data_IF_995591515162
#
_entry.id   IF_995591515162
#
_cell.length_a   1.000
_cell.length_b   1.000
_cell.length_c   1.000
_cell.angle_alpha   90.00
_cell.angle_beta   90.00
_cell.angle_gamma   90.00
#
_symmetry.space_group_name_H-M   'P 1'
#
loop_
_entity.id
_entity.type
_entity.pdbx_description
1 polymer ?
#
# COMPACT_ATOMS: atom_id res chain seq x y z
N UNK A 1 5.20 48.10 -37.10
CA UNK A 1 4.78 49.53 -36.43
C UNK A 1 6.13 49.72 -35.77
N UNK A 2 6.61 51.02 -36.48
CA UNK A 2 7.94 52.14 -35.54
C UNK A 2 7.18 52.15 -34.58
N UNK A 3 8.28 52.03 -33.07
CA UNK A 3 8.02 51.86 -31.35
C UNK A 3 7.99 53.63 -31.13
N UNK A 4 6.90 53.19 -30.83
CA UNK A 4 6.69 55.05 -30.08
C UNK A 4 7.68 55.48 -29.44
N UNK A 5 8.46 56.45 -29.13
CA UNK A 5 9.08 57.58 -28.46
C UNK A 5 8.36 58.16 -27.17
N UNK A 6 7.39 57.99 -27.27
CA UNK A 6 6.40 58.33 -25.83
C UNK A 6 6.28 57.01 -24.91
N UNK A 7 7.41 57.24 -23.65
CA UNK A 7 7.63 56.49 -22.81
C UNK A 7 6.15 55.59 -22.26
N UNK A 8 5.09 56.16 -22.41
CA UNK A 8 4.35 55.52 -21.78
C UNK A 8 3.59 54.56 -22.66
N UNK A 9 2.96 54.47 -24.15
CA UNK A 9 2.47 53.47 -25.51
C UNK A 9 4.07 52.91 -25.56
N UNK A 10 5.05 53.07 -25.51
CA UNK A 10 6.28 51.90 -25.47
C UNK A 10 5.94 50.65 -24.28
N UNK A 11 5.99 51.64 -23.27
CA UNK A 11 5.20 50.83 -22.46
C UNK A 11 4.32 49.60 -22.57
N UNK A 12 3.58 49.94 -23.32
CA UNK A 12 2.17 49.27 -23.45
C UNK A 12 2.68 48.29 -24.45
N UNK A 13 3.52 48.42 -25.32
CA UNK A 13 3.98 47.64 -26.70
C UNK A 13 4.53 46.76 -25.88
N UNK A 14 5.37 47.19 -25.38
CA UNK A 14 6.50 46.06 -24.68
C UNK A 14 5.73 45.12 -23.55
N UNK A 15 5.43 45.64 -22.83
CA UNK A 15 4.37 44.84 -22.08
C UNK A 15 3.63 43.69 -22.58
N UNK A 16 2.85 44.15 -23.65
CA UNK A 16 2.10 43.54 -24.35
C UNK A 16 2.53 42.19 -25.47
N UNK A 17 4.19 42.61 -25.73
CA UNK A 17 4.42 41.62 -26.45
C UNK A 17 5.81 40.73 -25.73
N UNK A 18 5.57 40.55 -23.68
CA UNK A 18 6.42 40.24 -23.40
C UNK A 18 8.16 40.48 -23.17
N UNK A 19 8.48 41.73 -23.54
CA UNK A 19 10.02 42.28 -23.35
C UNK A 19 10.15 42.62 -22.12
N UNK A 20 10.49 42.00 -21.15
CA UNK A 20 10.46 41.87 -19.66
C UNK A 20 11.94 42.86 -19.38
N UNK A 21 12.68 42.65 -20.42
CA UNK A 21 13.81 43.23 -20.21
C UNK A 21 14.05 44.56 -20.97
N UNK A 22 13.06 45.04 -21.34
CA UNK A 22 13.13 46.19 -22.47
C UNK A 22 12.23 47.37 -21.19
N UNK A 23 11.00 46.65 -20.43
CA UNK A 23 10.28 46.94 -19.68
C UNK A 23 11.03 47.33 -18.40
N UNK A 24 11.76 46.51 -18.26
CA UNK A 24 12.88 46.88 -17.01
C UNK A 24 13.35 48.20 -17.14
N UNK A 25 14.20 48.26 -17.96
CA UNK A 25 14.54 49.20 -18.64
C UNK A 25 14.21 51.08 -18.80
N UNK A 26 12.88 50.55 -19.00
CA UNK A 26 11.43 51.46 -19.01
C UNK A 26 11.35 52.22 -17.40
N UNK A 27 11.46 51.25 -17.08
CA UNK A 27 10.76 51.42 -15.63
C UNK A 27 12.16 52.12 -14.96
N UNK A 28 13.49 51.63 -15.01
CA UNK A 28 14.40 52.43 -14.13
C UNK A 28 14.59 53.77 -15.10
N UNK A 29 14.68 54.16 -16.13
CA UNK A 29 15.11 55.85 -16.59
C UNK A 29 13.94 56.31 -16.66
N UNK A 30 13.01 55.90 -16.72
CA UNK A 30 11.31 56.72 -17.33
C UNK A 30 10.51 56.59 -16.29
N UNK A 31 10.86 55.90 -14.79
CA UNK A 31 9.49 56.23 -14.02
C UNK A 31 8.44 57.26 -13.88
N UNK A 32 9.63 58.21 -13.83
CA UNK A 32 8.78 59.73 -13.44
C UNK A 32 7.79 60.50 -14.19
N UNK A 33 8.11 59.77 -15.63
CA UNK A 33 7.08 60.46 -16.86
C UNK A 33 6.12 59.36 -17.13
N UNK A 34 6.07 58.20 -16.32
CA UNK A 34 4.95 57.17 -16.85
C UNK A 34 3.38 57.94 -15.99
N UNK A 35 2.41 57.44 -16.49
CA UNK A 35 1.09 57.59 -15.59
C UNK A 35 0.23 56.65 -15.50
N UNK A 36 -0.06 56.75 -14.33
CA UNK A 36 -0.73 55.55 -13.35
C UNK A 36 -1.60 54.66 -14.11
N UNK A 37 -2.55 55.26 -15.24
CA UNK A 37 -3.61 54.78 -16.12
C UNK A 37 -3.31 54.43 -17.09
N UNK A 38 -1.52 54.13 -17.56
CA UNK A 38 -0.75 54.01 -18.70
C UNK A 38 -0.29 52.31 -18.07
N UNK A 39 0.11 52.56 -16.89
CA UNK A 39 0.49 51.24 -16.20
C UNK A 39 -0.28 50.18 -15.92
N UNK A 40 -1.94 50.70 -15.45
CA UNK A 40 -3.16 50.03 -15.38
C UNK A 40 -3.36 49.31 -16.89
N UNK A 41 -3.48 50.12 -17.96
CA UNK A 41 -3.23 49.71 -19.12
C UNK A 41 -2.32 48.42 -19.94
N UNK A 42 -1.36 48.91 -19.50
CA UNK A 42 -0.01 48.29 -19.74
C UNK A 42 -0.47 46.28 -18.62
N UNK A 43 -0.42 46.21 -17.71
CA UNK A 43 -1.01 45.09 -16.99
C UNK A 43 -2.00 44.57 -17.84
N UNK A 44 -3.12 45.02 -17.84
CA UNK A 44 -4.04 44.74 -18.52
C UNK A 44 -4.18 44.06 -19.60
N UNK A 45 -3.50 44.47 -20.85
CA UNK A 45 -3.31 44.60 -22.15
C UNK A 45 -2.50 42.69 -21.62
N UNK A 46 -1.25 43.05 -20.93
CA UNK A 46 -0.17 41.83 -20.60
C UNK A 46 -1.06 40.57 -20.26
N UNK A 47 -1.93 40.87 -19.36
CA UNK A 47 -2.89 39.70 -18.97
C UNK A 47 -4.02 39.39 -19.40
N UNK A 48 -4.23 39.91 -20.75
CA UNK A 48 -5.14 39.42 -21.50
C UNK A 48 -4.12 38.55 -22.78
N UNK A 49 -2.97 39.13 -22.98
CA UNK A 49 -1.94 37.78 -23.85
C UNK A 49 -2.02 36.74 -23.17
N UNK A 50 -1.40 36.84 -21.44
CA UNK A 50 -1.48 35.57 -20.89
C UNK A 50 -2.74 34.23 -21.44
N UNK A 51 -3.57 34.96 -21.90
CA UNK A 51 -4.49 33.65 -21.94
C UNK A 51 -4.59 33.40 -23.59
N UNK A 52 -3.88 33.40 -24.11
CA UNK A 52 -3.72 33.32 -25.85
C UNK A 52 -3.13 31.98 -26.01
N UNK A 53 -3.84 31.32 -26.24
CA UNK A 53 -3.65 30.14 -27.07
C UNK A 53 -2.19 29.60 -27.74
N UNK A 54 -1.83 30.93 -28.10
CA UNK A 54 -0.47 30.80 -29.49
C UNK A 54 1.30 31.44 -28.93
N UNK A 55 1.01 31.45 -27.27
CA UNK A 55 2.23 31.66 -26.79
C UNK A 55 2.78 30.40 -26.25
N UNK A 56 3.90 30.42 -26.33
CA UNK A 56 4.75 29.50 -25.50
C UNK A 56 4.82 29.34 -23.73
N UNK A 57 5.09 28.68 -22.86
CA UNK A 57 4.96 28.56 -21.72
C UNK A 57 6.14 29.63 -21.22
N UNK A 58 7.39 30.03 -21.67
CA UNK A 58 8.79 30.74 -21.58
C UNK A 58 7.63 31.75 -21.87
N UNK A 59 6.72 32.31 -22.92
CA UNK A 59 5.93 33.62 -23.19
C UNK A 59 5.73 34.27 -21.99
N UNK A 60 4.29 33.05 -22.18
CA UNK A 60 3.61 33.56 -20.24
C UNK A 60 4.59 33.49 -19.63
N UNK A 61 5.54 32.95 -18.99
CA UNK A 61 6.15 33.52 -17.84
C UNK A 61 7.12 34.86 -17.44
N UNK A 62 7.04 35.49 -19.06
CA UNK A 62 8.15 36.43 -19.43
C UNK A 62 6.79 37.82 -19.25
N UNK A 63 5.83 37.40 -19.69
CA UNK A 63 4.66 38.30 -19.30
C UNK A 63 4.08 38.25 -17.72
N UNK A 64 4.13 37.22 -17.28
CA UNK A 64 3.86 37.16 -15.85
C UNK A 64 5.37 37.96 -15.06
N UNK A 65 6.53 38.12 -15.54
CA UNK A 65 7.63 38.74 -14.55
C UNK A 65 7.69 40.29 -15.10
N UNK A 66 6.47 40.89 -16.15
CA UNK A 66 6.70 42.13 -16.70
C UNK A 66 5.41 42.25 -15.68
N UNK A 67 4.04 41.57 -15.52
CA UNK A 67 2.98 42.32 -14.53
C UNK A 67 3.43 42.42 -13.41
N UNK A 68 4.23 41.17 -12.74
CA UNK A 68 4.87 41.55 -11.37
C UNK A 68 5.91 42.67 -11.03
N UNK A 69 6.58 42.64 -12.50
CA UNK A 69 7.33 43.84 -12.35
C UNK A 69 6.33 45.46 -12.18
N UNK A 70 5.42 45.50 -12.61
CA UNK A 70 4.80 46.51 -12.58
C UNK A 70 3.62 46.59 -11.65
N UNK A 71 3.05 45.81 -10.84
CA UNK A 71 2.75 45.87 -9.70
C UNK A 71 3.43 46.10 -8.29
N UNK A 72 4.85 45.91 -8.17
CA UNK A 72 5.44 45.86 -7.53
C UNK A 72 6.67 47.35 -7.71
N UNK A 73 6.15 48.50 -8.18
CA UNK A 73 6.71 49.79 -8.65
C UNK A 73 7.22 50.32 -7.18
N UNK A 74 7.79 51.09 -7.05
CA UNK A 74 8.56 51.44 -5.29
C UNK A 74 7.92 52.84 -4.73
N UNK A 75 7.19 52.81 -3.81
CA UNK A 75 6.79 54.10 -3.32
C UNK A 75 7.37 55.13 -4.32
N UNK A 76 8.16 55.85 -4.58
CA UNK A 76 8.57 57.27 -5.47
C UNK A 76 8.24 57.12 -6.70
N UNK A 77 7.52 56.14 -7.08
CA UNK A 77 6.93 56.84 -8.83
C UNK A 77 5.54 56.39 -8.52
N UNK A 78 4.86 57.04 -10.24
CA UNK A 78 3.39 56.91 -9.99
C UNK A 78 3.07 54.59 -10.05
N UNK A 79 2.04 54.73 -9.09
CA UNK A 79 1.41 53.57 -8.64
C UNK A 79 0.18 53.29 -9.39
N UNK A 80 -0.05 51.83 -9.76
CA UNK A 80 -1.45 51.21 -10.54
C UNK A 80 -2.46 51.29 -9.33
N UNK A 81 -3.48 50.93 -9.83
CA UNK A 81 -5.04 50.89 -9.32
C UNK A 81 -4.76 49.81 -8.81
N UNK A 82 -4.84 49.77 -7.09
CA UNK A 82 -4.59 48.66 -6.11
C UNK A 82 -5.27 47.39 -7.00
N UNK A 83 -6.84 47.75 -7.44
CA UNK A 83 -7.61 46.79 -7.54
C UNK A 83 -7.38 46.05 -8.77
N UNK A 84 -6.26 46.81 -9.91
CA UNK A 84 -5.73 45.99 -11.19
C UNK A 84 -4.56 45.18 -10.56
N UNK A 85 -3.83 45.91 -9.71
CA UNK A 85 -2.73 44.97 -8.72
C UNK A 85 -3.40 43.29 -8.26
N UNK A 86 -4.59 43.83 -7.57
CA UNK A 86 -5.36 42.77 -6.58
C UNK A 86 -5.46 41.82 -7.80
N UNK A 87 -5.97 41.97 -8.79
CA UNK A 87 -6.85 41.02 -9.76
C UNK A 87 -5.68 40.53 -10.25
N UNK A 88 -4.38 41.39 -10.69
CA UNK A 88 -3.48 40.74 -11.64
C UNK A 88 -2.68 39.38 -10.09
N UNK A 89 -2.31 39.80 -9.53
CA UNK A 89 -1.77 38.78 -8.25
C UNK A 89 -2.38 37.91 -8.25
N UNK A 90 -3.89 37.83 -7.72
CA UNK A 90 -5.15 36.48 -8.02
C UNK A 90 -4.42 35.52 -9.35
N UNK A 91 -4.70 36.04 -10.16
CA UNK A 91 -4.65 35.25 -11.56
C UNK A 91 -2.98 34.69 -11.83
N UNK A 92 -2.23 35.56 -11.18
CA UNK A 92 -0.65 34.99 -11.41
C UNK A 92 -0.55 33.78 -10.03
N UNK A 93 -1.57 33.74 -9.01
CA UNK A 93 -1.58 32.84 -8.09
C UNK A 93 -1.84 31.68 -8.51
N UNK A 94 -3.44 31.70 -9.55
CA UNK A 94 -3.71 30.51 -9.75
C UNK A 94 -3.01 30.36 -10.95
N UNK A 95 -2.23 30.48 -11.77
CA UNK A 95 -1.14 30.48 -13.24
C UNK A 95 -0.10 29.32 -12.16
N UNK A 96 0.43 29.82 -11.34
CA UNK A 96 1.16 29.17 -10.59
C UNK A 96 0.91 27.75 -9.87
N UNK A 97 -0.50 27.76 -9.45
CA UNK A 97 -1.01 26.80 -8.91
C UNK A 97 -0.68 25.42 -10.24
N UNK A 98 -1.28 25.95 -11.53
CA UNK A 98 -1.74 24.89 -12.76
C UNK A 98 -0.39 24.61 -12.69
N UNK A 99 0.65 25.61 -12.42
CA UNK A 99 1.53 24.88 -13.30
C UNK A 99 2.61 24.30 -12.41
N UNK A 100 2.04 23.92 -11.22
CA UNK A 100 2.55 23.00 -10.32
C UNK A 100 2.14 22.01 -10.14
N UNK A 101 0.62 21.89 -10.24
CA UNK A 101 -0.18 20.79 -10.61
C UNK A 101 -0.05 19.77 -11.90
N UNK A 102 -0.10 20.43 -12.94
CA UNK A 102 0.86 20.14 -14.22
C UNK A 102 1.86 19.68 -13.99
N UNK A 103 3.32 20.17 -13.15
CA UNK A 103 4.66 18.87 -13.08
C UNK A 103 4.75 18.32 -12.05
N UNK A 104 3.44 18.17 -11.32
CA UNK A 104 3.02 17.03 -10.16
C UNK A 104 2.41 16.16 -11.28
N UNK A 105 2.14 16.47 -11.67
CA UNK A 105 0.88 15.11 -12.91
C UNK A 105 2.33 14.65 -13.86
N UNK A 106 2.97 15.17 -14.43
CA UNK A 106 4.33 14.92 -15.45
C UNK A 106 4.72 14.17 -14.71
N UNK A 107 5.20 14.38 -13.37
CA UNK A 107 6.69 13.71 -12.85
C UNK A 107 5.37 11.84 -12.50
N UNK A 108 4.02 12.13 -11.79
CA UNK A 108 3.37 10.99 -11.20
C UNK A 108 2.98 9.92 -13.01
N UNK A 109 2.60 10.36 -14.06
CA UNK A 109 2.64 9.59 -15.34
C UNK A 109 3.96 9.17 -15.59
N UNK A 110 5.10 9.67 -15.54
CA UNK A 110 6.59 9.54 -15.62
C UNK A 110 7.14 8.37 -14.53
N UNK A 111 6.83 8.61 -13.48
CA UNK A 111 6.70 7.32 -12.55
C UNK A 111 5.74 5.86 -12.61
N UNK A 112 4.34 6.18 -13.21
CA UNK A 112 3.34 5.32 -13.51
C UNK A 112 4.14 4.71 -14.92
N UNK A 113 4.76 5.17 -16.10
CA UNK A 113 5.37 4.20 -16.98
C UNK A 113 6.31 3.69 -16.68
N UNK A 114 7.18 4.56 -15.79
CA UNK A 114 8.22 3.43 -15.58
C UNK A 114 7.76 2.01 -14.70
N UNK A 115 6.78 2.22 -13.76
CA UNK A 115 6.32 1.01 -13.19
C UNK A 115 5.53 -0.03 -14.58
N UNK A 116 4.92 0.66 -15.28
CA UNK A 116 4.46 -0.04 -16.52
C UNK A 116 5.61 -0.86 -17.26
N UNK A 117 6.68 -0.12 -17.33
CA UNK A 117 8.16 -0.70 -17.87
C UNK A 117 8.16 -2.15 -17.45
N UNK A 118 8.44 -1.62 -15.83
CA UNK A 118 8.99 -3.07 -15.05
C UNK A 118 8.04 -3.97 -14.97
N UNK A 119 6.65 -3.96 -15.18
CA UNK A 119 5.64 -4.93 -14.82
C UNK A 119 5.47 -5.54 -15.83
N UNK A 120 5.75 -5.12 -17.49
CA UNK A 120 5.94 -6.01 -18.99
C UNK A 120 7.28 -6.46 -18.76
N UNK A 121 8.49 -6.24 -18.16
CA UNK A 121 9.64 -6.68 -18.41
C UNK A 121 9.50 -7.90 -17.63
N UNK A 122 8.88 -8.11 -16.40
CA UNK A 122 8.44 -8.88 -15.28
C UNK A 122 7.84 -9.90 -16.00
N UNK A 123 6.84 -9.80 -16.49
CA UNK A 123 5.82 -10.27 -17.23
C UNK A 123 6.63 -11.16 -17.77
N UNK A 124 7.75 -10.66 -18.90
CA UNK A 124 8.29 -11.19 -19.93
C UNK A 124 8.91 -12.32 -19.44
N UNK A 125 9.29 -12.75 -18.25
CA UNK A 125 9.97 -12.81 -17.52
C UNK A 125 9.50 -14.35 -17.05
N UNK A 126 8.27 -14.34 -16.87
CA UNK A 126 7.18 -15.41 -16.24
C UNK A 126 6.83 -16.52 -17.35
N UNK A 127 7.31 -17.66 -17.31
CA UNK A 127 7.02 -18.27 -18.34
C UNK A 127 6.26 -19.76 -17.16
N UNK A 128 4.96 -20.80 -17.98
CA UNK A 128 4.36 -21.89 -16.99
C UNK A 128 4.93 -22.60 -16.89
N UNK A 129 6.29 -22.71 -16.60
CA UNK A 129 7.40 -23.50 -16.48
C UNK A 129 8.68 -22.89 -15.98
N UNK A 130 9.00 -21.99 -15.05
CA UNK A 130 10.51 -21.57 -14.48
C UNK A 130 11.36 -22.52 -13.88
N UNK A 131 12.43 -22.79 -14.04
CA UNK A 131 13.31 -23.11 -13.47
C UNK A 131 14.18 -22.08 -12.37
N UNK A 132 15.30 -22.52 -11.47
CA UNK A 132 15.86 -21.66 -10.43
C UNK A 132 16.82 -20.68 -10.99
N UNK A 133 17.18 -20.62 -12.39
CA UNK A 133 17.43 -19.29 -12.75
C UNK A 133 16.70 -18.49 -13.22
N UNK A 134 15.80 -18.81 -14.13
CA UNK A 134 14.62 -17.70 -14.46
C UNK A 134 14.10 -16.96 -13.15
N UNK A 135 14.20 -17.73 -11.79
CA UNK A 135 13.40 -17.36 -10.94
C UNK A 135 14.70 -16.21 -10.21
N UNK A 136 15.90 -16.99 -9.89
CA UNK A 136 17.09 -15.89 -9.44
C UNK A 136 16.95 -15.03 -10.11
N UNK A 137 16.89 -15.04 -11.89
CA UNK A 137 16.74 -13.45 -12.58
C UNK A 137 15.25 -12.47 -12.47
N UNK A 138 14.35 -13.42 -12.17
CA UNK A 138 13.54 -12.34 -11.78
C UNK A 138 13.31 -11.59 -10.24
N UNK A 139 13.85 -11.72 -9.62
CA UNK A 139 14.42 -11.58 -7.95
C UNK A 139 15.17 -10.38 -8.19
N UNK A 140 16.47 -10.89 -9.09
CA UNK A 140 17.51 -9.81 -9.05
C UNK A 140 17.04 -8.61 -9.79
N UNK A 141 16.14 -8.41 -10.77
CA UNK A 141 15.47 -7.25 -11.59
C UNK A 141 14.88 -7.04 -9.70
N UNK A 142 13.90 -7.22 -9.43
CA UNK A 142 13.23 -6.92 -8.22
C UNK A 142 13.86 -5.56 -7.64
N UNK A 143 15.15 -6.74 -6.75
CA UNK A 143 15.95 -6.10 -5.68
C UNK A 143 16.82 -4.91 -6.32
N UNK A 144 16.97 -5.16 -7.72
CA UNK A 144 18.26 -3.98 -8.46
C UNK A 144 16.94 -2.87 -8.85
N UNK A 145 15.93 -2.64 -9.14
CA UNK A 145 14.97 -1.76 -9.26
C UNK A 145 14.16 -1.49 -7.84
N UNK A 146 14.18 -1.77 -6.91
CA UNK A 146 13.72 -1.11 -5.71
C UNK A 146 12.11 -1.17 -5.55
N UNK A 147 12.17 -1.41 -7.36
CA UNK A 147 10.08 -1.30 -6.95
C UNK A 147 9.12 -2.42 -6.86
N UNK A 148 8.17 -2.54 -6.67
CA UNK A 148 7.25 -3.80 -5.87
C UNK A 148 6.35 -3.74 -7.60
N UNK A 149 6.65 -5.62 -7.73
CA UNK A 149 5.71 -5.65 -8.77
C UNK A 149 4.05 -5.45 -8.99
N UNK A 150 3.53 -4.95 -9.75
CA UNK A 150 1.83 -5.01 -10.06
C UNK A 150 1.53 -6.39 -9.32
N UNK A 151 -0.26 -5.95 -8.67
CA UNK A 151 -0.69 -6.92 -8.25
C UNK A 151 -0.88 -8.14 -9.47
N UNK A 152 -1.06 -8.18 -10.39
CA UNK A 152 -1.18 -8.77 -11.49
C UNK A 152 -0.22 -9.48 -11.80
N UNK A 153 1.08 -9.17 -11.87
CA UNK A 153 2.41 -9.71 -12.42
C UNK A 153 2.67 -10.51 -10.82
N UNK A 154 2.46 -10.18 -9.79
CA UNK A 154 2.74 -11.13 -8.59
C UNK A 154 1.79 -12.11 -8.16
N UNK A 155 0.68 -11.84 -8.53
CA UNK A 155 -0.53 -13.16 -8.65
C UNK A 155 -0.27 -14.09 -9.62
N UNK A 156 0.22 -13.55 -10.87
CA UNK A 156 0.69 -14.77 -11.52
C UNK A 156 2.05 -15.15 -11.47
N UNK A 157 2.99 -14.48 -10.92
CA UNK A 157 4.09 -15.29 -10.52
C UNK A 157 3.92 -16.73 -9.63
N UNK A 158 2.81 -15.99 -8.29
CA UNK A 158 2.49 -16.84 -7.31
C UNK A 158 1.81 -18.29 -8.30
N UNK A 159 1.30 -17.90 -8.84
CA UNK A 159 -0.28 -18.99 -9.47
C UNK A 159 1.32 -19.86 -10.27
N UNK A 160 2.06 -19.65 -11.02
CA UNK A 160 3.03 -20.14 -12.18
C UNK A 160 4.01 -21.05 -10.97
N UNK A 161 4.22 -20.57 -9.63
CA UNK A 161 5.22 -21.14 -8.75
C UNK A 161 4.28 -22.25 -7.99
N UNK A 162 2.73 -22.14 -8.01
CA UNK A 162 2.00 -22.87 -7.36
C UNK A 162 1.94 -24.48 -8.48
N UNK A 163 1.89 -24.00 -9.56
CA UNK A 163 1.15 -24.94 -10.91
C UNK A 163 2.56 -25.94 -10.53
N UNK A 164 3.78 -25.34 -10.99
CA UNK A 164 5.12 -26.03 -10.77
C UNK A 164 5.28 -26.64 -9.27
N UNK A 165 4.72 -26.52 -8.38
CA UNK A 165 4.68 -26.78 -6.97
C UNK A 165 6.16 -26.45 -6.46
N UNK A 166 6.66 -25.50 -6.48
CA UNK A 166 8.03 -24.79 -6.11
C UNK A 166 7.35 -23.61 -4.81
N UNK A 167 7.24 -24.68 -4.18
CA UNK A 167 6.84 -23.91 -2.61
C UNK A 167 7.53 -22.85 -1.86
N UNK A 168 8.95 -23.47 -2.46
CA UNK A 168 9.96 -22.54 -1.47
C UNK A 168 9.75 -21.23 -2.28
N UNK A 169 9.76 -20.84 -3.70
CA UNK A 169 9.69 -19.24 -4.68
C UNK A 169 8.85 -18.94 -4.11
N UNK A 170 7.07 -19.75 -3.58
CA UNK A 170 6.07 -19.27 -3.30
C UNK A 170 5.95 -18.31 -2.32
N UNK A 171 7.01 -18.76 -1.36
CA UNK A 171 7.24 -18.42 0.63
C UNK A 171 8.18 -17.04 -0.26
N UNK A 172 9.19 -17.01 -0.84
CA UNK A 172 9.89 -16.29 -1.01
C UNK A 172 9.05 -15.01 -1.85
N UNK A 173 8.51 -15.33 -2.92
CA UNK A 173 7.34 -14.06 -3.57
C UNK A 173 6.69 -13.49 -2.49
N UNK A 174 5.65 -13.82 -1.95
CA UNK A 174 5.00 -13.44 -0.80
C UNK A 174 5.30 -12.88 0.44
N UNK A 175 6.73 -12.81 0.59
CA UNK A 175 7.70 -11.90 1.31
C UNK A 175 7.85 -10.53 0.48
N UNK A 176 8.14 -10.48 -0.85
CA UNK A 176 8.45 -9.66 -1.41
C UNK A 176 6.72 -8.85 -1.71
N UNK A 177 5.94 -9.34 -1.85
CA UNK A 177 4.78 -8.52 -2.32
C UNK A 177 3.47 -9.75 -2.08
N UNK A 178 2.28 -9.34 -1.26
CA UNK A 178 0.98 -10.01 -0.93
C UNK A 178 0.33 -9.80 -2.14
N UNK A 179 0.02 -10.82 -2.41
CA UNK A 179 -1.05 -10.82 -3.61
C UNK A 179 -3.09 -10.31 -3.05
N UNK A 180 -3.55 -9.53 -4.23
CA UNK A 180 -4.55 -8.96 -3.34
C UNK A 180 -5.64 -10.64 -2.71
N UNK A 181 -6.60 -10.16 -2.38
CA UNK A 181 -7.58 -10.91 -1.95
C UNK A 181 -8.49 -12.18 -2.94
N UNK A 182 -8.59 -11.51 -3.96
CA UNK A 182 -8.62 -12.43 -4.76
C UNK A 182 -7.98 -13.67 -5.94
N UNK A 183 -7.05 -13.26 -5.92
CA UNK A 183 -5.51 -13.81 -6.57
C UNK A 183 -4.89 -14.87 -5.10
N UNK A 184 -5.01 -14.45 -3.72
CA UNK A 184 -5.15 -15.30 -2.59
C UNK A 184 -6.41 -16.32 -2.34
N UNK A 185 -7.26 -15.88 -2.57
CA UNK A 185 -8.26 -16.96 -2.56
C UNK A 185 -8.22 -18.25 -3.62
N UNK A 186 -7.94 -18.10 -4.65
CA UNK A 186 -7.09 -19.11 -5.56
C UNK A 186 -6.40 -19.95 -5.07
N UNK A 187 -5.12 -19.25 -4.72
CA UNK A 187 -3.50 -19.45 -4.26
C UNK A 187 -3.88 -20.57 -3.01
N UNK A 188 -4.97 -20.21 -1.91
CA UNK A 188 -5.32 -20.68 -0.94
C UNK A 188 -6.22 -22.31 -1.25
N UNK A 189 -7.19 -22.17 -2.51
CA UNK A 189 -7.53 -23.91 -2.25
C UNK A 189 -6.43 -24.66 -3.51
N UNK A 190 -5.64 -23.78 -4.31
CA UNK A 190 -4.47 -25.08 -4.82
C UNK A 190 -3.63 -25.40 -3.72
N UNK A 191 -3.11 -24.47 -2.55
CA UNK A 191 -1.82 -24.98 -1.67
C UNK A 191 -3.32 -26.25 -0.71
N UNK A 192 -4.43 -25.74 -0.32
CA UNK A 192 -5.22 -26.93 -0.10
C UNK A 192 -5.51 -27.80 -0.65
N UNK A 193 -5.28 -28.13 -1.65
CA UNK A 193 -5.25 -29.48 -2.72
C UNK A 193 -4.22 -30.09 -2.84
N UNK A 194 -3.05 -28.93 -2.67
CA UNK A 194 -1.76 -29.81 -2.95
C UNK A 194 -0.79 -30.70 -1.77
N UNK A 195 -2.00 -30.04 -0.39
CA UNK A 195 -1.13 -30.63 0.75
C UNK A 195 -0.22 -29.81 1.43
N UNK A 196 -0.51 -28.51 0.96
CA UNK A 196 0.68 -27.33 1.09
C UNK A 196 0.07 -26.63 2.57
N UNK A 197 0.85 -26.88 3.49
CA UNK A 197 0.46 -26.22 4.57
C UNK A 197 1.03 -25.19 5.17
N UNK A 198 2.58 -25.32 4.71
CA UNK A 198 2.97 -23.64 5.08
C UNK A 198 2.15 -23.06 4.21
N UNK A 199 1.97 -22.92 3.14
CA UNK A 199 1.54 -21.80 2.68
C UNK A 199 -0.23 -21.68 2.57
N UNK A 200 -0.63 -22.74 2.92
CA UNK A 200 -2.04 -22.18 3.67
C UNK A 200 -2.25 -20.98 5.06
N UNK A 201 -0.77 -21.53 5.96
CA UNK A 201 -0.91 -20.68 6.90
C UNK A 201 -0.18 -19.13 6.35
N UNK A 202 0.66 -18.73 5.57
CA UNK A 202 0.92 -17.40 4.58
C UNK A 202 -0.30 -17.58 4.27
N UNK A 203 -1.18 -17.67 3.20
CA UNK A 203 -2.10 -17.31 3.17
C UNK A 203 -3.34 -16.64 3.91
N UNK A 204 -3.44 -17.48 5.20
CA UNK A 204 -4.31 -17.06 5.98
C UNK A 204 -3.78 -15.98 6.49
N UNK A 205 -2.37 -15.93 7.07
CA UNK A 205 -1.95 -14.42 7.48
C UNK A 205 -1.35 -13.48 6.98
N UNK A 206 -2.01 -13.25 5.86
CA UNK A 206 -2.06 -11.92 4.98
C UNK A 206 -2.50 -10.82 5.28
N UNK A 207 -1.98 -9.65 4.97
CA UNK A 207 -2.53 -8.13 5.65
C UNK A 207 -4.44 -8.43 5.53
N UNK A 208 -5.15 -7.48 6.66
CA UNK A 208 -6.90 -7.71 5.95
C UNK A 208 -7.02 -7.21 5.54
N UNK A 209 -6.46 -6.30 3.96
CA UNK A 209 -6.62 -5.93 2.89
C UNK A 209 -6.50 -7.36 1.85
N UNK A 210 -5.51 -7.96 1.73
CA UNK A 210 -5.66 -9.38 0.99
C UNK A 210 -5.66 -10.66 1.68
N UNK A 211 -5.85 -10.63 3.18
CA UNK A 211 -6.71 -12.11 3.34
C UNK A 211 -7.78 -12.95 3.08
N UNK A 212 -7.91 -13.99 2.49
CA UNK A 212 -9.34 -14.72 1.86
C UNK A 212 -10.22 -14.82 2.57
N UNK A 213 -11.29 -14.45 1.73
CA UNK A 213 -12.72 -14.21 1.94
C UNK A 213 -13.07 -15.35 3.13
N UNK A 214 -14.18 -15.45 4.10
CA UNK A 214 -14.67 -17.13 4.41
C UNK A 214 -15.05 -18.08 3.47
N UNK A 215 -15.68 -17.55 2.30
CA UNK A 215 -16.08 -18.19 0.97
C UNK A 215 -14.79 -19.18 0.49
N UNK A 216 -13.85 -18.16 0.33
CA UNK A 216 -12.59 -18.67 0.18
C UNK A 216 -12.03 -20.19 0.86
N UNK A 217 -11.95 -19.68 2.46
CA UNK A 217 -11.31 -20.65 3.21
C UNK A 217 -12.58 -22.19 3.12
N UNK A 218 -13.91 -22.30 3.13
CA UNK A 218 -14.94 -23.09 3.14
C UNK A 218 -14.10 -24.08 1.76
N UNK A 219 -14.21 -23.20 0.47
CA UNK A 219 -13.63 -23.54 -0.46
C UNK A 219 -12.57 -24.83 -0.51
N UNK A 220 -11.51 -23.60 0.02
CA UNK A 220 -10.09 -24.40 0.12
C UNK A 220 -10.26 -25.72 1.99
N UNK A 221 -10.90 -25.58 2.46
CA UNK A 221 -11.31 -26.45 3.83
C UNK A 221 -12.56 -27.97 3.03
N UNK A 222 -12.91 -27.45 2.15
CA UNK A 222 -13.57 -28.70 1.46
C UNK A 222 -12.45 -29.37 0.64
N UNK A 223 -11.86 -28.64 -0.40
CA UNK A 223 -10.66 -28.99 -1.50
C UNK A 223 -9.88 -30.07 -0.56
N UNK A 224 -9.49 -29.51 0.73
CA UNK A 224 -8.62 -30.68 1.75
C UNK A 224 -9.35 -31.43 2.28
N UNK A 225 -10.31 -31.72 2.59
CA UNK A 225 -11.08 -32.92 3.18
C UNK A 225 -11.23 -33.75 1.70
N UNK A 226 -11.72 -33.38 0.52
CA UNK A 226 -11.38 -34.82 -0.52
C UNK A 226 -10.26 -35.12 -0.62
N UNK A 227 -9.59 -34.33 -0.35
CA UNK A 227 -7.59 -34.84 -1.18
C UNK A 227 -7.30 -35.27 0.39
N UNK A 228 -7.40 -35.75 1.53
CA UNK A 228 -6.92 -36.40 2.74
C UNK A 228 -6.59 -35.58 3.36
N UNK A 229 -6.16 -34.11 3.29
CA UNK A 229 -5.13 -33.43 4.35
C UNK A 229 -5.70 -33.29 5.32
N UNK A 230 -5.64 -33.59 6.29
CA UNK A 230 -6.45 -33.30 7.98
C UNK A 230 -5.72 -32.27 8.45
N UNK A 231 -4.75 -31.88 8.24
CA UNK A 231 -3.91 -30.76 8.95
C UNK A 231 -4.27 -29.65 8.70
N UNK A 232 -4.65 -29.50 7.15
CA UNK A 232 -5.03 -28.28 6.81
C UNK A 232 -6.25 -28.36 6.99
N UNK A 233 -7.44 -29.21 7.34
CA UNK A 233 -8.69 -29.29 7.51
C UNK A 233 -8.91 -28.55 8.42
N UNK A 234 -8.05 -28.98 9.64
CA UNK A 234 -8.06 -28.62 10.66
C UNK A 234 -7.44 -27.15 11.26
N UNK A 235 -6.79 -26.51 10.57
CA UNK A 235 -6.11 -25.46 10.72
C UNK A 235 -7.06 -24.64 10.38
N UNK A 236 -8.04 -24.88 8.74
CA UNK A 236 -8.56 -23.72 8.22
C UNK A 236 -10.21 -24.00 9.02
N UNK A 237 -10.56 -25.17 9.76
CA UNK A 237 -11.30 -24.94 10.47
C UNK A 237 -11.52 -24.02 11.88
N UNK A 238 -10.13 -23.83 12.12
CA UNK A 238 -9.78 -22.81 13.51
C UNK A 238 -9.91 -21.15 12.82
N UNK A 239 -9.88 -21.58 11.58
CA UNK A 239 -9.48 -19.66 10.72
C UNK A 239 -11.33 -19.46 10.30
N UNK A 240 -11.72 -20.31 10.13
CA UNK A 240 -13.14 -20.22 10.43
C UNK A 240 -14.13 -19.60 11.63
N UNK A 241 -13.14 -20.36 12.53
CA UNK A 241 -13.51 -20.07 13.84
C UNK A 241 -13.68 -18.95 14.27
N UNK A 242 -12.35 -18.12 13.79
CA UNK A 242 -11.51 -16.83 14.01
C UNK A 242 -12.57 -16.15 13.64
N UNK A 243 -12.68 -16.13 12.06
CA UNK A 243 -13.36 -15.31 11.31
C UNK A 243 -14.85 -15.04 11.98
N UNK A 244 -15.28 -16.27 12.37
CA UNK A 244 -16.78 -15.94 13.22
C UNK A 244 -17.33 -15.50 14.21
N UNK A 245 -16.24 -15.43 14.93
CA UNK A 245 -16.02 -14.97 16.61
C UNK A 245 -15.86 -13.35 16.24
N UNK A 246 -14.78 -12.84 15.62
CA UNK A 246 -14.23 -11.43 15.84
C UNK A 246 -13.70 -10.87 16.73
N UNK A 247 -13.68 -12.26 17.78
CA UNK A 247 -12.39 -12.02 19.10
C UNK A 247 -11.33 -11.97 18.89
N UNK A 248 -10.81 -10.72 19.11
CA UNK A 248 -9.16 -10.20 19.51
C UNK A 248 -8.97 -11.06 20.45
N UNK A 249 -9.78 -11.36 21.27
CA UNK A 249 -8.82 -12.00 22.60
C UNK A 249 -8.63 -13.26 22.46
N UNK A 250 -7.24 -13.35 22.44
CA UNK A 250 -6.12 -14.92 22.71
C UNK A 250 -7.16 -16.04 23.31
N UNK A 251 -7.60 -15.83 24.51
CA UNK A 251 -8.13 -16.60 25.39
C UNK A 251 -9.06 -17.29 25.08
N UNK A 252 -10.14 -16.49 24.74
CA UNK A 252 -11.81 -16.76 24.12
C UNK A 252 -11.77 -17.52 23.10
N UNK A 253 -10.64 -17.00 21.83
CA UNK A 253 -10.35 -18.34 20.47
C UNK A 253 -9.87 -19.37 20.96
N UNK A 254 -8.87 -19.44 22.21
CA UNK A 254 -8.39 -20.65 22.19
C UNK A 254 -9.57 -21.77 22.79
N UNK A 255 -10.24 -21.08 23.68
CA UNK A 255 -11.09 -21.86 24.22
C UNK A 255 -12.30 -22.26 23.24
N UNK A 256 -12.66 -21.56 22.38
CA UNK A 256 -13.30 -21.88 20.97
C UNK A 256 -12.97 -23.39 20.19
N UNK A 257 -11.55 -22.67 20.09
CA UNK A 257 -10.92 -23.89 18.62
C UNK A 257 -11.16 -25.15 20.10
N UNK A 258 -10.67 -25.16 21.02
CA UNK A 258 -10.35 -26.48 22.23
C UNK A 258 -11.98 -27.21 22.13
N UNK A 259 -13.07 -26.35 22.25
CA UNK A 259 -14.55 -27.06 22.42
C UNK A 259 -14.41 -27.49 21.18
N UNK A 260 -14.66 -26.65 20.10
CA UNK A 260 -15.09 -27.15 18.77
C UNK A 260 -14.24 -28.20 18.39
N UNK A 261 -12.55 -29.10 18.94
CA UNK A 261 -12.60 -30.28 18.61
C UNK A 261 -13.34 -31.01 19.51
N UNK A 262 -13.30 -30.49 20.83
CA UNK A 262 -13.86 -31.85 21.44
C UNK A 262 -15.54 -32.27 21.19
N UNK A 263 -16.47 -31.13 20.31
CA UNK A 263 -17.46 -31.60 19.94
C UNK A 263 -17.63 -32.43 19.12
N UNK A 264 -16.54 -32.18 17.63
CA UNK A 264 -16.39 -32.78 16.50
C UNK A 264 -15.45 -33.66 16.44
N UNK A 265 -14.54 -34.15 17.45
CA UNK A 265 -13.96 -35.70 17.87
C UNK A 265 -14.67 -36.92 17.56
N UNK A 266 -14.14 -37.16 16.59
CA UNK A 266 -14.78 -38.84 16.65
C UNK A 266 -15.00 -40.04 17.70
N UNK A 267 -15.65 -40.57 18.24
CA UNK A 267 -15.67 -41.61 19.43
C UNK A 267 -15.33 -42.78 19.56
N UNK A 268 -15.18 -43.29 18.06
CA UNK A 268 -15.61 -44.58 17.72
C UNK A 268 -14.03 -45.24 17.87
N UNK A 269 -12.78 -44.79 18.45
CA UNK A 269 -11.55 -45.37 18.86
C UNK A 269 -11.35 -45.67 20.17
N UNK A 270 -10.87 -46.65 20.49
CA UNK A 270 -10.07 -45.96 21.61
C UNK A 270 -9.07 -45.16 22.53
N UNK A 271 -8.27 -45.34 20.61
CA UNK A 271 -6.86 -44.32 21.08
C UNK A 271 -7.42 -42.52 21.13
N UNK A 272 -8.01 -42.39 19.84
CA UNK A 272 -8.41 -41.27 20.15
C UNK A 272 -9.48 -40.83 21.03
N UNK A 273 -9.93 -41.74 22.12
CA UNK A 273 -10.47 -41.38 23.46
C UNK A 273 -9.53 -40.73 24.19
N UNK A 274 -8.26 -41.08 24.06
CA UNK A 274 -7.08 -40.43 25.28
C UNK A 274 -6.77 -39.25 25.16
N UNK A 275 -6.72 -39.05 24.05
CA UNK A 275 -6.42 -37.48 23.25
C UNK A 275 -7.44 -36.41 23.58
N UNK A 276 -9.02 -36.83 23.58
CA UNK A 276 -10.27 -36.02 23.30
C UNK A 276 -10.22 -35.73 25.12
N UNK A 277 -9.69 -36.86 26.06
CA UNK A 277 -9.83 -36.61 27.62
C UNK A 277 -8.62 -35.69 27.59
N UNK A 278 -7.68 -35.62 27.32
CA UNK A 278 -6.41 -34.90 27.35
C UNK A 278 -7.00 -33.58 27.26
N UNK A 279 -7.54 -33.67 25.67
CA UNK A 279 -8.38 -32.01 25.57
C UNK A 279 -9.21 -31.31 26.07
N UNK A 280 -10.21 -32.47 26.93
CA UNK A 280 -11.10 -32.28 27.65
C UNK A 280 -11.02 -31.64 29.21
N UNK A 281 -9.74 -32.03 29.79
CA UNK A 281 -8.94 -31.73 30.88
C UNK A 281 -8.57 -30.27 30.65
N UNK A 282 -7.55 -29.93 29.16
CA UNK A 282 -6.97 -28.78 29.38
C UNK A 282 -7.98 -27.80 29.20
N UNK A 283 -9.31 -27.77 28.76
CA UNK A 283 -10.67 -26.90 27.97
C UNK A 283 -10.84 -26.67 29.67
N UNK A 284 -11.04 -27.68 30.37
CA UNK A 284 -11.25 -27.30 31.66
C UNK A 284 -10.71 -26.49 32.37
N UNK A 285 -9.17 -26.83 32.51
CA UNK A 285 -8.50 -25.78 33.12
C UNK A 285 -8.30 -24.20 32.72
N UNK A 286 -8.86 -24.64 31.37
CA UNK A 286 -8.67 -22.70 30.97
C UNK A 286 -9.58 -22.15 31.04
N UNK A 287 -11.02 -22.61 31.46
CA UNK A 287 -12.13 -21.79 31.52
C UNK A 287 -12.40 -21.41 32.90
N UNK A 288 -11.54 -22.33 34.05
CA UNK A 288 -10.96 -22.06 35.85
C UNK A 288 -9.96 -20.63 35.45
N UNK A 289 -9.07 -21.05 34.84
CA UNK A 289 -8.28 -19.99 34.36
C UNK A 289 -8.54 -18.38 34.47
N UNK A 290 -9.72 -18.53 33.09
CA UNK A 290 -9.88 -17.53 32.55
C UNK A 290 -11.07 -16.43 33.19
N UNK A 291 -11.81 -17.15 34.60
CA UNK A 291 -12.54 -16.69 35.27
C UNK A 291 -11.97 -15.90 36.61
N UNK A 292 -10.30 -16.12 36.82
CA UNK A 292 -10.00 -15.97 37.55
C UNK A 292 -8.46 -14.60 37.35
N UNK A 293 -8.48 -14.52 35.45
CA UNK A 293 -7.57 -13.57 35.06
C UNK A 293 -8.15 -12.37 34.21
N UNK A 294 -7.67 -11.01 34.40
CA UNK A 294 -8.64 -10.07 33.61
C UNK A 294 -7.07 -9.42 32.92
N UNK A 295 -5.84 -9.23 33.28
CA UNK A 295 -4.97 -8.90 32.13
C UNK A 295 -4.93 -9.45 31.41
N UNK A 296 -3.99 -9.01 30.06
CA UNK A 296 -3.81 -9.16 28.67
C UNK A 296 -2.74 -10.29 29.01
N UNK A 297 -1.20 -9.83 29.75
CA UNK A 297 -0.31 -10.71 30.06
C UNK A 297 -0.35 -12.34 30.25
N UNK A 298 -0.89 -12.40 31.39
CA UNK A 298 -1.44 -13.49 31.89
C UNK A 298 -2.32 -13.99 30.83
N UNK A 299 -3.48 -13.72 30.38
CA UNK A 299 -4.30 -14.60 29.22
C UNK A 299 -3.01 -14.83 28.09
N UNK A 300 -2.88 -14.50 28.04
CA UNK A 300 -1.08 -14.43 26.88
C UNK A 300 -0.69 -15.78 27.29
N UNK A 301 0.13 -15.96 28.74
CA UNK A 301 0.74 -17.26 29.50
C UNK A 301 -0.37 -18.41 29.50
N UNK A 302 -1.85 -17.97 29.52
CA UNK A 302 -3.11 -19.13 29.65
C UNK A 302 -2.57 -19.90 28.18
N UNK A 303 -2.50 -19.17 27.23
CA UNK A 303 -2.81 -19.81 26.03
C UNK A 303 -1.35 -20.16 25.59
N UNK A 304 -0.06 -20.13 26.19
CA UNK A 304 0.89 -20.08 26.14
C UNK A 304 1.68 -21.98 26.77
N UNK A 305 0.88 -22.27 28.17
CA UNK A 305 0.46 -23.11 29.06
C UNK A 305 -0.15 -24.35 28.16
N UNK A 306 -1.52 -23.43 27.33
CA UNK A 306 -2.36 -24.59 26.62
C UNK A 306 -1.44 -25.32 25.27
N UNK A 307 -1.08 -24.25 24.65
CA UNK A 307 -0.02 -25.02 23.77
C UNK A 307 1.07 -25.80 24.01
N UNK A 308 1.61 -25.94 25.26
CA UNK A 308 2.49 -26.59 25.70
C UNK A 308 1.91 -28.05 26.18
N UNK A 309 0.69 -27.72 26.58
CA UNK A 309 -0.09 -29.07 27.34
C UNK A 309 -0.51 -29.65 26.34
N UNK A 310 -1.12 -29.04 24.62
CA UNK A 310 -1.77 -29.56 23.85
C UNK A 310 -0.49 -30.64 22.94
N UNK A 311 0.74 -30.29 22.77
CA UNK A 311 1.65 -30.59 22.53
C UNK A 311 2.27 -32.11 23.02
N UNK A 312 2.33 -32.05 24.32
CA UNK A 312 2.27 -33.49 25.11
C UNK A 312 1.28 -34.01 25.04
N UNK A 313 -0.12 -34.39 24.47
CA UNK A 313 -1.42 -34.58 24.50
C UNK A 313 -1.78 -35.33 22.54
N UNK A 314 -0.89 -34.55 22.07
CA UNK A 314 -0.80 -34.44 20.33
C UNK A 314 -0.13 -35.90 19.47
N UNK A 315 0.71 -36.00 20.37
CA UNK A 315 1.61 -37.28 19.54
C UNK A 315 1.50 -37.03 18.10
N UNK A 316 0.97 -38.14 17.78
CA UNK A 316 1.08 -37.80 15.81
C UNK A 316 -0.09 -37.87 15.49
N UNK A 317 -1.19 -36.89 15.81
CA UNK A 317 -2.62 -36.30 15.63
C UNK A 317 -2.32 -35.49 15.24
N UNK A 318 -2.42 -35.15 13.60
CA UNK A 318 -2.16 -34.29 12.36
C UNK A 318 -3.49 -33.49 12.32
N UNK A 319 -4.64 -33.96 13.13
CA UNK A 319 -5.97 -33.00 13.36
C UNK A 319 -5.55 -32.23 14.70
N UNK A 320 -5.21 -32.38 16.00
CA UNK A 320 -4.46 -31.27 16.90
C UNK A 320 -3.32 -30.96 16.19
N UNK A 321 -2.86 -31.05 15.68
CA UNK A 321 -1.38 -30.28 14.85
C UNK A 321 -1.62 -29.12 14.69
N UNK A 322 -2.50 -29.03 13.42
CA UNK A 322 -3.70 -28.24 12.84
C UNK A 322 -4.15 -26.63 14.00
N UNK A 323 -4.39 -27.48 14.81
CA UNK A 323 -5.05 -26.41 16.12
C UNK A 323 -4.21 -26.24 16.52
N UNK A 324 -3.13 -26.66 17.20
CA UNK A 324 -1.65 -26.03 18.02
C UNK A 324 -0.95 -25.33 17.15
N UNK A 325 -0.76 -25.28 15.99
CA UNK A 325 -0.05 -24.57 15.10
C UNK A 325 -1.29 -23.46 14.74
N UNK A 326 -2.49 -22.83 14.95
CA UNK A 326 -3.28 -22.35 14.31
C UNK A 326 -2.80 -21.50 15.22
N UNK A 327 -2.96 -21.97 17.23
CA UNK A 327 -2.93 -20.82 18.10
C UNK A 327 -2.01 -20.62 18.51
N UNK A 328 -1.03 -21.00 17.96
CA UNK A 328 0.29 -20.27 17.58
C UNK A 328 0.67 -19.18 16.89
N UNK A 329 0.31 -19.43 15.92
CA UNK A 329 0.32 -18.31 14.84
C UNK A 329 -0.24 -17.22 15.69
N UNK A 330 -1.56 -17.27 15.86
CA UNK A 330 -2.26 -15.56 16.19
C UNK A 330 -2.85 -15.59 17.59
N UNK A 331 -2.61 -16.43 18.68
CA UNK A 331 -2.80 -16.05 19.78
C UNK A 331 -1.29 -16.08 20.62
N UNK A 332 0.07 -16.26 20.26
CA UNK A 332 1.06 -16.42 20.63
C UNK A 332 2.27 -15.39 19.86
N UNK A 333 1.25 -14.20 19.95
CA UNK A 333 2.44 -12.65 19.56
C UNK A 333 3.28 -12.22 21.49
N UNK A 334 3.57 -13.12 21.75
CA UNK A 334 5.06 -12.77 22.45
C UNK A 334 5.40 -11.89 21.28
N UNK A 335 5.87 -10.65 22.06
CA UNK A 335 6.67 -9.90 21.86
C UNK A 335 7.93 -10.12 21.98
N UNK A 336 8.70 -10.86 21.24
CA UNK A 336 9.95 -10.84 21.62
C UNK A 336 10.60 -9.56 21.45
N UNK A 337 10.57 -8.80 22.94
CA UNK A 337 11.24 -7.40 22.67
C UNK A 337 12.65 -8.24 22.62
N UNK A 338 12.88 -6.89 21.71
CA UNK A 338 14.57 -7.00 21.11
C UNK A 338 15.26 -6.68 22.92
N UNK A 339 15.60 -7.47 23.47
CA UNK A 339 16.46 -7.45 24.36
C UNK A 339 17.56 -6.45 23.73
N UNK A 340 17.37 -4.89 24.75
CA UNK A 340 18.55 -4.07 24.86
C UNK A 340 19.11 -4.73 25.77
N UNK A 341 20.21 -5.39 25.32
CA UNK A 341 22.00 -5.55 25.48
C UNK A 341 22.74 -4.09 25.60
N UNK A 342 22.23 -3.96 26.95
CA UNK A 342 23.27 -2.36 27.68
C UNK A 342 24.54 -3.17 27.10
N UNK A 343 25.12 -2.44 25.73
CA UNK A 343 26.55 -2.54 25.96
C UNK A 343 26.87 -1.15 26.07
N UNK A 344 27.39 -0.69 27.55
CA UNK A 344 28.66 -0.09 27.71
C UNK A 344 28.44 1.34 26.69
#
# INVERSE_FOLDING_TARGET
MPISDDPNERLIYCATKGLDVTVGNILKKNIRQLQPEKIDEAINKALKETRSDKLSSEQIDKLWKIIIQLCNLSQNGPHPNPKVVKNALVKHQVYQQQIQERQQQIEEEHQQQLQEQFDDMLGELIKDKMGDSEWNTFFDHIKKSGRKPSQAVIGYALHVATLNEQWKIFSSLLSHQEPNWGAASQLLRMAAKSGQFDAVKLLCSLSPENTPAESAIKKAYKDAKRTGHHEIVSYLSCELIHQHNLEKDPLALTQAILQDYVDHSFIGSSFFNSQVKGVKNILSQVKRKATEVHDESSRNQIVLEVVHSLQKVMADNKELLGRVDFIKAHCGKIEESPSLKAEL
#
